data_IF_802504807071
#
_entry.id   IF_802504807071
#
_cell.length_a   1.000
_cell.length_b   1.000
_cell.length_c   1.000
_cell.angle_alpha   90.00
_cell.angle_beta   90.00
_cell.angle_gamma   90.00
#
_symmetry.space_group_name_H-M   'P 1'
#
loop_
_entity.id
_entity.type
_entity.pdbx_description
1 polymer ?
#
# COMPACT_ATOMS: atom_id res chain seq x y z
N UNK A 1 2.63 5.32 7.44
CA UNK A 1 2.08 5.76 9.04
C UNK A 1 3.70 5.97 9.50
N UNK A 2 3.51 6.90 10.45
CA UNK A 2 4.65 7.18 11.42
C UNK A 2 4.66 6.89 12.50
N UNK A 3 6.16 5.97 12.80
CA UNK A 3 6.16 4.88 14.39
C UNK A 3 6.86 5.74 15.19
N UNK A 4 7.60 6.49 14.42
CA UNK A 4 8.92 7.28 14.94
C UNK A 4 8.35 9.04 14.64
N UNK A 5 8.60 9.85 15.08
CA UNK A 5 8.61 11.28 15.02
C UNK A 5 9.51 11.66 13.35
N UNK A 6 8.51 11.85 12.30
CA UNK A 6 9.30 12.49 11.35
C UNK A 6 9.73 13.92 10.96
N UNK A 7 10.56 14.28 10.85
CA UNK A 7 11.25 15.76 10.79
C UNK A 7 11.79 15.90 9.46
N UNK A 8 12.02 17.19 8.65
CA UNK A 8 12.85 17.40 7.54
C UNK A 8 14.59 16.97 8.09
N UNK A 9 14.58 17.32 9.01
CA UNK A 9 16.48 16.78 9.32
C UNK A 9 16.22 15.41 9.63
N UNK A 10 15.65 14.57 10.02
CA UNK A 10 15.98 12.90 10.27
C UNK A 10 15.43 12.33 9.03
N UNK A 11 14.82 12.64 7.97
CA UNK A 11 14.98 11.99 6.93
C UNK A 11 13.25 11.93 6.22
N UNK A 12 12.49 12.89 6.47
CA UNK A 12 11.66 12.83 5.99
C UNK A 12 11.04 12.36 4.41
N UNK A 13 10.12 11.96 4.31
CA UNK A 13 9.48 11.40 2.90
C UNK A 13 9.44 13.04 2.20
N UNK A 14 10.01 12.97 1.03
CA UNK A 14 9.88 14.24 0.19
C UNK A 14 8.88 14.47 -0.91
N UNK A 15 7.96 14.73 -1.47
CA UNK A 15 7.16 14.72 -2.77
C UNK A 15 6.79 16.29 -3.40
N UNK A 16 6.57 15.74 -4.79
CA UNK A 16 6.23 16.99 -5.26
C UNK A 16 4.85 17.16 -5.00
N UNK A 17 4.27 17.63 -4.85
CA UNK A 17 2.23 18.26 -4.96
C UNK A 17 1.74 18.32 -6.38
N UNK A 18 0.78 17.58 -7.06
CA UNK A 18 0.55 17.26 -8.42
C UNK A 18 1.51 16.94 -9.37
N UNK A 19 2.50 16.23 -9.29
CA UNK A 19 3.41 15.23 -9.81
C UNK A 19 2.69 13.64 -10.64
N UNK A 20 1.82 13.63 -9.72
CA UNK A 20 0.78 12.54 -10.80
C UNK A 20 0.02 12.93 -12.01
N UNK A 21 -0.03 13.83 -12.37
CA UNK A 21 -0.93 14.58 -13.53
C UNK A 21 0.51 14.84 -14.24
N UNK A 22 1.54 15.00 -14.26
CA UNK A 22 2.62 15.44 -14.88
C UNK A 22 2.66 13.94 -16.39
N UNK A 23 2.98 14.74 -17.77
CA UNK A 23 3.76 13.74 -18.70
C UNK A 23 4.87 12.75 -18.39
N UNK A 24 4.52 11.09 -18.63
CA UNK A 24 5.62 10.60 -18.43
C UNK A 24 6.79 10.55 -18.47
N UNK A 25 6.85 11.47 -19.77
CA UNK A 25 8.42 12.15 -20.43
C UNK A 25 9.12 12.87 -20.01
N UNK A 26 8.38 14.18 -18.55
CA UNK A 26 9.22 14.89 -17.76
C UNK A 26 10.05 14.37 -17.44
N UNK A 27 11.09 14.96 -16.88
CA UNK A 27 12.52 14.65 -16.10
C UNK A 27 12.27 15.21 -14.92
N UNK A 28 12.49 14.73 -13.65
CA UNK A 28 12.31 15.01 -12.02
C UNK A 28 13.26 16.29 -12.08
N UNK A 29 12.45 17.38 -11.15
CA UNK A 29 13.36 18.61 -11.24
C UNK A 29 14.78 18.29 -11.40
N UNK A 30 15.74 19.20 -11.65
CA UNK A 30 17.35 18.67 -11.06
C UNK A 30 17.26 18.86 -9.29
N UNK A 31 16.64 19.73 -8.74
CA UNK A 31 17.07 20.97 -7.45
C UNK A 31 15.38 20.32 -6.77
N UNK A 32 15.35 20.49 -5.01
CA UNK A 32 14.20 20.03 -4.47
C UNK A 32 13.50 21.41 -4.14
N UNK A 33 13.40 22.14 -4.94
CA UNK A 33 13.07 23.48 -4.26
C UNK A 33 10.91 23.34 -4.60
N UNK A 34 10.83 22.06 -5.54
CA UNK A 34 9.78 21.62 -5.11
C UNK A 34 8.93 20.88 -4.53
N UNK A 35 10.10 20.65 -3.94
CA UNK A 35 9.47 19.19 -2.65
C UNK A 35 9.08 19.75 -1.92
N UNK A 36 7.68 18.92 -1.10
CA UNK A 36 7.06 19.12 0.12
C UNK A 36 7.69 18.30 1.12
N UNK A 37 8.04 18.48 2.42
CA UNK A 37 8.61 17.54 3.16
C UNK A 37 7.61 16.91 3.95
N UNK A 38 7.39 15.70 4.27
CA UNK A 38 5.75 15.08 5.03
C UNK A 38 6.54 14.91 6.71
N UNK A 39 6.51 15.93 6.94
CA UNK A 39 6.66 15.68 8.64
C UNK A 39 5.43 15.37 9.15
N UNK A 40 5.73 14.55 10.26
CA UNK A 40 4.51 13.90 10.91
C UNK A 40 5.27 13.25 12.32
N UNK A 41 3.68 13.54 13.39
CA UNK A 41 3.72 13.14 14.26
C UNK A 41 3.41 11.55 14.96
N UNK A 42 4.10 10.54 15.90
CA UNK A 42 3.31 9.34 15.34
C UNK A 42 1.89 8.72 15.43
N UNK A 43 1.97 7.90 14.82
CA UNK A 43 0.54 7.75 14.30
C UNK A 43 -0.19 8.54 13.08
N UNK A 44 -0.18 9.59 12.73
CA UNK A 44 -0.18 10.31 11.50
C UNK A 44 0.47 9.22 10.37
N UNK A 45 -0.40 9.73 9.63
CA UNK A 45 -0.07 9.08 7.76
C UNK A 45 -0.46 9.98 7.16
N UNK A 46 0.57 9.56 6.02
CA UNK A 46 0.06 10.50 4.99
C UNK A 46 0.11 9.17 3.70
N UNK A 47 -1.01 9.82 2.90
CA UNK A 47 -1.48 8.62 1.72
C UNK A 47 -0.84 9.39 0.31
N UNK A 48 -0.85 8.39 -0.70
CA UNK A 48 -0.43 9.04 -2.31
C UNK A 48 -0.55 8.17 -3.05
N UNK A 49 -0.62 8.88 -4.50
CA UNK A 49 -0.52 7.77 -5.70
C UNK A 49 0.77 7.36 -5.79
N UNK A 50 0.54 6.20 -6.29
CA UNK A 50 2.32 5.93 -6.72
C UNK A 50 3.03 6.47 -7.78
N UNK A 51 1.77 7.32 -8.17
CA UNK A 51 2.25 8.18 -9.65
C UNK A 51 2.95 9.35 -9.22
N UNK A 52 3.00 9.82 -8.45
CA UNK A 52 3.79 11.07 -7.54
C UNK A 52 5.00 10.83 -7.13
N UNK A 53 5.83 12.11 -7.68
CA UNK A 53 6.92 11.74 -7.26
C UNK A 53 7.65 12.13 -5.54
N UNK A 54 8.30 10.73 -5.68
CA UNK A 54 8.29 11.05 -4.22
C UNK A 54 9.78 10.35 -3.98
N UNK A 55 10.27 10.49 -2.63
CA UNK A 55 11.63 9.74 -2.03
C UNK A 55 11.83 9.80 -0.62
N UNK A 56 12.45 8.82 -0.29
CA UNK A 56 13.13 8.85 1.41
C UNK A 56 14.53 10.44 1.71
N UNK A 57 14.41 10.92 2.02
CA UNK A 57 15.29 12.54 2.12
C UNK A 57 16.10 11.56 3.37
N UNK A 58 17.69 11.77 3.02
CA UNK A 58 18.82 11.87 4.04
C UNK A 58 18.47 11.99 5.34
N UNK A 59 18.48 11.27 6.48
CA UNK A 59 18.93 11.43 7.56
C UNK A 59 19.83 12.38 8.09
N UNK A 60 19.59 13.54 8.25
CA UNK A 60 21.22 14.31 9.30
C UNK A 60 21.56 14.57 10.40
N UNK A 61 20.03 14.12 11.19
CA UNK A 61 20.73 14.17 12.59
C UNK A 61 22.05 13.05 13.52
N UNK A 62 22.08 13.47 14.52
CA UNK A 62 23.68 12.66 15.16
C UNK A 62 22.75 11.05 15.72
N UNK A 63 21.42 11.27 16.36
CA UNK A 63 21.09 10.35 17.32
C UNK A 63 19.20 9.98 17.51
N UNK A 64 18.73 10.59 16.18
CA UNK A 64 17.56 9.84 16.15
C UNK A 64 17.46 8.79 14.94
N UNK A 65 16.53 8.07 15.11
CA UNK A 65 16.12 7.35 13.94
C UNK A 65 14.37 7.52 13.07
N UNK A 66 14.34 6.97 12.35
CA UNK A 66 13.51 7.47 11.73
C UNK A 66 12.69 6.30 11.03
N UNK A 67 10.91 5.88 11.41
CA UNK A 67 10.38 4.39 11.80
C UNK A 67 9.39 4.48 11.10
N UNK A 68 9.16 4.09 9.76
CA UNK A 68 7.64 4.43 8.73
C UNK A 68 7.50 3.57 8.51
N UNK A 69 5.80 2.84 8.88
CA UNK A 69 5.04 1.71 8.31
C UNK A 69 4.76 1.99 7.09
N UNK A 70 5.11 1.60 5.95
CA UNK A 70 4.67 1.38 4.55
C UNK A 70 3.83 0.31 4.08
N UNK A 71 2.55 0.81 3.53
CA UNK A 71 1.28 -0.18 3.02
C UNK A 71 1.09 -0.12 1.72
N UNK A 72 1.08 -0.76 1.03
CA UNK A 72 0.77 -0.35 -0.72
C UNK A 72 -0.44 -1.52 -1.02
N UNK A 73 -0.71 -0.23 -1.65
CA UNK A 73 -2.36 -1.04 -2.60
C UNK A 73 -2.30 -1.45 -3.92
N UNK A 74 -2.62 -2.31 -4.66
CA UNK A 74 -2.62 -2.29 -6.65
C UNK A 74 -4.42 -2.45 -6.67
N UNK A 75 -4.23 -2.62 -7.92
CA UNK A 75 -5.39 -2.45 -8.78
C UNK A 75 -6.02 -4.52 -8.53
N UNK A 76 -6.67 -4.86 -8.60
CA UNK A 76 -6.67 -6.91 -8.37
C UNK A 76 -6.23 -7.05 -9.98
N UNK A 77 -6.20 -6.27 -10.73
CA UNK A 77 -5.32 -7.05 -11.59
C UNK A 77 -4.13 -6.57 -11.59
N UNK A 78 -3.11 -6.35 -11.04
CA UNK A 78 -2.01 -6.74 -10.82
C UNK A 78 -1.60 -7.34 -9.72
N UNK A 79 -0.09 -7.28 -9.93
CA UNK A 79 0.63 -8.33 -8.71
C UNK A 79 0.77 -7.81 -7.64
N UNK A 80 0.31 -8.24 -6.03
CA UNK A 80 1.11 -7.61 -5.30
C UNK A 80 2.61 -7.82 -4.99
N UNK A 81 3.07 -6.62 -4.31
CA UNK A 81 4.45 -6.77 -4.20
C UNK A 81 5.20 -7.88 -3.20
N UNK A 82 4.28 -7.76 -2.02
CA UNK A 82 4.60 -8.66 -1.04
C UNK A 82 3.22 -9.96 -1.58
N UNK A 83 3.15 -11.15 -1.91
CA UNK A 83 2.10 -12.26 -1.34
C UNK A 83 1.27 -12.50 -0.86
N UNK A 84 0.46 -11.64 -0.18
CA UNK A 84 -0.06 -11.82 1.31
C UNK A 84 -0.58 -12.99 1.56
N UNK A 85 -1.17 -14.01 0.52
CA UNK A 85 -1.45 -15.13 0.60
C UNK A 85 -0.78 -15.85 0.77
N UNK A 86 0.50 -15.99 0.65
CA UNK A 86 1.67 -17.02 0.80
C UNK A 86 2.16 -16.21 1.91
N UNK A 87 2.76 -15.30 1.98
CA UNK A 87 3.49 -15.23 3.59
C UNK A 87 2.89 -15.14 5.07
N UNK A 88 1.42 -15.21 5.20
CA UNK A 88 0.77 -15.46 5.97
C UNK A 88 0.12 -16.71 6.64
N UNK A 89 0.04 -17.13 7.61
CA UNK A 89 -0.94 -18.00 8.28
C UNK A 89 -2.42 -18.07 7.83
N UNK A 90 -2.38 -19.06 6.71
CA UNK A 90 -3.99 -19.53 6.61
C UNK A 90 -5.01 -19.14 7.71
N UNK A 91 -5.02 -19.77 8.85
CA UNK A 91 -5.61 -20.13 9.82
C UNK A 91 -6.02 -18.49 10.65
N UNK A 92 -5.27 -17.66 10.66
CA UNK A 92 -4.98 -16.54 10.78
C UNK A 92 -5.88 -15.42 10.25
N UNK A 93 -5.26 -15.51 8.63
CA UNK A 93 -6.23 -15.12 7.67
C UNK A 93 -8.07 -15.24 7.64
N UNK A 94 -8.25 -16.25 7.94
CA UNK A 94 -9.70 -16.72 8.22
C UNK A 94 -10.42 -15.93 9.33
N UNK A 95 -9.68 -15.71 10.21
CA UNK A 95 -10.34 -15.29 11.41
C UNK A 95 -10.85 -13.24 11.25
N UNK A 96 -9.74 -13.38 10.12
CA UNK A 96 -10.25 -11.83 9.41
C UNK A 96 -11.87 -11.50 9.06
N UNK A 97 -12.15 -10.31 8.93
CA UNK A 97 -13.55 -9.38 8.01
C UNK A 97 -12.89 -9.91 6.60
N UNK A 98 -14.38 -10.26 6.08
CA UNK A 98 -14.59 -10.57 4.59
C UNK A 98 -13.57 -10.04 3.72
N UNK A 99 -14.03 -8.66 4.14
CA UNK A 99 -13.04 -7.50 3.39
C UNK A 99 -11.58 -7.54 3.03
N UNK A 100 -11.06 -7.46 4.55
CA UNK A 100 -9.82 -7.85 4.95
C UNK A 100 -9.11 -9.27 4.20
N UNK A 101 -10.13 -10.54 4.01
CA UNK A 101 -9.27 -11.47 3.38
C UNK A 101 -9.21 -11.34 2.33
N UNK A 102 -10.39 -10.65 1.60
CA UNK A 102 -10.54 -9.70 -0.39
C UNK A 102 -9.43 -9.36 -0.31
N UNK A 103 -8.53 -8.22 0.35
CA UNK A 103 -7.93 -6.96 0.29
C UNK A 103 -6.28 -7.75 0.55
N UNK A 104 -6.36 -9.28 1.45
CA UNK A 104 -5.25 -9.92 0.94
C UNK A 104 -4.96 -10.49 -0.17
N UNK A 105 -5.77 -10.77 -0.95
CA UNK A 105 -5.85 -11.18 -2.10
C UNK A 105 -6.58 -12.63 -2.24
N UNK A 106 -7.59 -12.84 -1.33
CA UNK A 106 -8.24 -14.19 -1.12
C UNK A 106 -9.75 -13.79 -1.71
N UNK A 107 -9.55 -12.92 -2.62
CA UNK A 107 -11.00 -12.34 -3.69
C UNK A 107 -10.35 -12.42 -5.10
N UNK A 108 -11.60 -12.06 -6.08
CA UNK A 108 -11.59 -12.38 -7.12
C UNK A 108 -11.37 -10.56 -7.22
N UNK A 109 -10.75 -10.51 -8.42
CA UNK A 109 -11.26 -9.02 -8.75
C UNK A 109 -11.81 -8.84 -10.19
N UNK A 110 -12.73 -8.35 -10.07
CA UNK A 110 -13.68 -8.03 -11.52
C UNK A 110 -12.90 -7.44 -12.42
N UNK A 111 -12.90 -7.87 -13.66
CA UNK A 111 -14.20 -8.54 -14.12
C UNK A 111 -13.61 -10.09 -13.83
N UNK A 112 -12.57 -10.71 -14.10
CA UNK A 112 -12.30 -12.28 -13.69
C UNK A 112 -10.57 -12.67 -13.54
N UNK A 113 -10.04 -11.75 -12.37
CA UNK A 113 -8.64 -12.29 -12.24
C UNK A 113 -8.23 -12.71 -10.70
N UNK A 114 -8.00 -13.71 -10.21
CA UNK A 114 -7.31 -14.03 -8.92
C UNK A 114 -7.99 -15.12 -8.87
N UNK A 115 -8.86 -15.75 -9.69
CA UNK A 115 -9.27 -16.90 -9.65
C UNK A 115 -8.89 -18.52 -9.12
N UNK A 116 -9.14 -18.93 -8.88
CA UNK A 116 -8.90 -20.76 -8.25
C UNK A 116 -9.45 -21.90 -8.65
N UNK A 117 -9.04 -22.39 -9.93
CA UNK A 117 -9.78 -23.31 -10.49
C UNK A 117 -11.73 -22.59 -10.35
N UNK A 118 -11.63 -21.75 -11.60
CA UNK A 118 -12.92 -20.88 -11.67
C UNK A 118 -13.91 -20.56 -10.78
N UNK A 119 -12.96 -20.36 -9.80
CA UNK A 119 -13.88 -20.11 -8.82
C UNK A 119 -13.27 -18.91 -7.72
N UNK A 120 -13.64 -18.17 -6.57
CA UNK A 120 -13.31 -17.36 -5.74
C UNK A 120 -12.76 -17.98 -4.78
N UNK A 121 -11.79 -17.47 -4.56
CA UNK A 121 -10.30 -18.01 -3.69
C UNK A 121 -11.07 -17.44 -2.00
N UNK A 122 -11.98 -16.97 -1.76
CA UNK A 122 -13.07 -16.68 -0.58
C UNK A 122 -13.37 -17.82 -0.23
N UNK A 123 -13.87 -18.77 -0.92
CA UNK A 123 -14.50 -20.00 -0.87
C UNK A 123 -13.60 -21.17 -0.38
N UNK A 124 -12.34 -20.79 -0.06
CA UNK A 124 -11.29 -21.86 0.35
C UNK A 124 -10.95 -21.55 1.82
N UNK A 125 -11.73 -20.27 2.16
CA UNK A 125 -11.37 -19.84 3.46
C UNK A 125 -12.58 -19.86 4.57
N UNK A 126 -14.06 -19.68 3.56
CA UNK A 126 -15.45 -19.93 4.16
C UNK A 126 -16.17 -20.35 3.39
N UNK A 127 -16.03 -22.46 3.41
CA UNK A 127 -16.53 -23.23 2.61
C UNK A 127 -18.07 -22.98 2.96
N UNK A 128 -18.29 -22.54 3.90
CA UNK A 128 -19.93 -22.91 3.86
C UNK A 128 -21.03 -21.61 3.78
N UNK A 129 -19.41 -20.73 3.47
CA UNK A 129 -20.38 -19.15 2.70
C UNK A 129 -21.26 -19.17 1.34
N UNK A 130 -21.62 -20.29 0.19
CA UNK A 130 -21.93 -20.13 -1.01
C UNK A 130 -22.05 -18.92 -1.57
N UNK A 131 -22.74 -18.02 -1.46
CA UNK A 131 -23.11 -16.59 -1.62
C UNK A 131 -22.19 -15.16 -1.70
N UNK A 132 -21.30 -15.83 -0.91
CA UNK A 132 -20.21 -14.92 -0.92
C UNK A 132 -19.72 -14.15 -2.04
N UNK A 133 -19.30 -15.21 -3.45
CA UNK A 133 -18.84 -15.46 -4.46
C UNK A 133 -19.82 -14.28 -5.31
N UNK A 134 -20.66 -13.53 -4.70
CA UNK A 134 -21.63 -12.64 -5.38
C UNK A 134 -21.59 -10.82 -4.76
N UNK A 135 -20.76 -11.43 -3.88
CA UNK A 135 -21.00 -9.61 -2.63
C UNK A 135 -19.82 -8.92 -3.43
N UNK A 136 -20.40 -8.07 -4.09
CA UNK A 136 -19.66 -6.77 -4.44
C UNK A 136 -19.31 -6.06 -3.06
N UNK A 137 -18.22 -5.65 -3.23
CA UNK A 137 -17.14 -4.53 -2.37
C UNK A 137 -17.55 -3.86 -0.98
#
# INVERSE_FOLDING_TARGET
>A
MALTKTTKANGATRFIPGSHLWDYTTPPPENNDSCVYIELSPGDAFFMLHSTLHGGSANTTKDEYRFICMSTSTTGLLRQEENQYLANDVEKIKKLPLSLQRFLGWGISDPWKGYVELKDPVLLLNPDEKDLANTEY
#
